data_IF_537808393462
#
_entry.id   IF_537808393462
#
_cell.length_a   1.000
_cell.length_b   1.000
_cell.length_c   1.000
_cell.angle_alpha   90.00
_cell.angle_beta   90.00
_cell.angle_gamma   90.00
#
_symmetry.space_group_name_H-M   'P 1'
#
loop_
_entity.id
_entity.type
_entity.pdbx_description
1 polymer ?
#
# COMPACT_ATOMS: atom_id res chain seq x y z
N UNK A 1 23.49 6.54 3.44
CA UNK A 1 23.59 5.35 2.95
C UNK A 1 22.65 4.25 3.60
N UNK A 2 22.06 3.65 2.76
CA UNK A 2 21.32 2.58 2.92
C UNK A 2 22.16 1.41 1.97
N UNK A 3 22.42 0.54 2.29
CA UNK A 3 23.14 -0.57 1.71
C UNK A 3 22.14 -1.88 1.54
N UNK A 4 21.86 -2.34 0.25
CA UNK A 4 20.18 -2.89 -0.15
C UNK A 4 19.88 -2.59 -1.34
N UNK A 5 20.08 -3.29 -2.73
CA UNK A 5 19.69 -3.05 -4.05
C UNK A 5 18.45 -1.95 -3.82
N UNK A 6 18.70 -0.66 -4.00
CA UNK A 6 17.16 -0.16 -4.56
C UNK A 6 16.91 -0.90 -5.99
N UNK A 7 16.56 -1.52 -6.38
CA UNK A 7 15.61 -2.25 -7.55
C UNK A 7 14.71 -0.37 -7.83
N UNK A 8 14.77 -0.38 -9.37
CA UNK A 8 14.36 0.61 -10.06
C UNK A 8 12.63 0.25 -9.84
N UNK A 9 11.84 1.38 -9.03
CA UNK A 9 10.59 0.70 -9.56
C UNK A 9 10.42 1.05 -10.65
N UNK A 10 9.47 0.13 -11.54
CA UNK A 10 9.05 0.52 -12.90
C UNK A 10 8.10 -0.23 -13.08
N UNK A 11 7.11 0.00 -13.78
CA UNK A 11 6.00 -0.63 -14.43
C UNK A 11 6.00 -1.88 -14.80
N UNK A 12 5.42 -3.10 -14.10
CA UNK A 12 5.35 -4.72 -14.15
C UNK A 12 6.47 -5.04 -13.33
N UNK A 13 7.29 -4.69 -12.41
CA UNK A 13 7.64 -4.97 -11.67
C UNK A 13 7.22 -5.88 -10.62
N UNK A 14 7.12 -6.65 -10.48
CA UNK A 14 6.50 -8.28 -9.69
C UNK A 14 7.23 -7.45 -7.99
N UNK A 15 5.98 -7.55 -7.39
CA UNK A 15 6.16 -7.24 -5.60
C UNK A 15 5.45 -8.33 -5.13
N UNK A 16 6.39 -8.75 -3.96
CA UNK A 16 5.49 -9.67 -2.72
C UNK A 16 6.14 -8.89 -1.37
N UNK A 17 5.56 -9.15 -0.09
CA UNK A 17 5.47 -7.80 0.83
C UNK A 17 4.40 -8.64 1.86
N UNK A 18 4.21 -7.53 2.83
CA UNK A 18 3.99 -7.56 3.92
C UNK A 18 3.19 -5.99 4.16
N UNK A 19 1.98 -6.12 3.91
CA UNK A 19 0.94 -4.77 4.60
C UNK A 19 0.88 -5.04 5.71
N UNK A 20 1.25 -3.53 6.54
CA UNK A 20 0.78 -3.71 7.88
C UNK A 20 -0.13 -2.51 8.24
N UNK A 21 -1.38 -3.10 9.54
CA UNK A 21 -2.53 -2.27 9.13
C UNK A 21 -2.80 -1.99 10.68
N UNK A 22 -3.23 -0.80 11.06
CA UNK A 22 -3.61 0.19 12.44
C UNK A 22 -3.80 -0.56 13.40
N UNK A 23 -4.29 -1.84 13.24
CA UNK A 23 -4.79 -3.06 14.36
C UNK A 23 -4.03 -4.21 14.48
N UNK A 24 -2.23 -3.37 14.08
CA UNK A 24 -1.59 -5.14 13.83
C UNK A 24 -1.48 -6.12 12.75
N UNK A 25 -2.81 -6.01 12.48
CA UNK A 25 -2.52 -7.01 11.17
C UNK A 25 -1.99 -7.15 10.21
N UNK A 26 -1.48 -8.07 9.87
CA UNK A 26 0.18 -8.10 8.94
C UNK A 26 -0.78 -9.26 7.56
N UNK A 27 -0.92 -8.30 6.43
CA UNK A 27 -1.04 -9.30 5.31
C UNK A 27 -0.28 -9.41 4.22
N UNK A 28 -0.03 -10.47 4.04
CA UNK A 28 1.16 -10.89 2.83
C UNK A 28 0.15 -10.34 1.55
N UNK A 29 1.00 -9.53 0.69
CA UNK A 29 0.60 -9.07 -0.14
C UNK A 29 1.96 -9.99 -1.44
N UNK A 30 1.05 -10.18 -2.88
CA UNK A 30 1.77 -10.56 -3.84
C UNK A 30 1.14 -9.15 -4.86
N UNK A 31 1.20 -8.97 -6.16
CA UNK A 31 1.08 -8.51 -7.47
C UNK A 31 2.15 -7.73 -8.42
N UNK A 32 2.10 -6.83 -8.80
CA UNK A 32 2.92 -5.93 -9.73
C UNK A 32 2.44 -4.80 -9.40
N UNK A 33 3.40 -3.87 -10.04
CA UNK A 33 3.61 -2.63 -10.43
C UNK A 33 2.64 -1.97 -11.57
N UNK A 34 1.33 -1.07 -11.47
CA UNK A 34 0.17 -1.05 -12.52
C UNK A 34 0.51 -0.08 -13.23
N UNK A 35 0.92 1.26 -12.26
CA UNK A 35 1.42 2.30 -12.77
C UNK A 35 2.59 3.02 -11.45
N UNK A 36 3.19 3.81 -11.49
CA UNK A 36 3.73 5.11 -11.35
C UNK A 36 3.43 6.63 -11.73
N UNK A 37 2.52 7.42 -10.59
CA UNK A 37 2.54 8.76 -10.81
C UNK A 37 3.48 9.63 -9.89
N UNK A 38 3.80 10.52 -10.01
CA UNK A 38 5.04 11.46 -9.62
C UNK A 38 5.24 10.73 -7.52
N UNK A 39 4.03 11.19 -7.06
CA UNK A 39 4.33 10.53 -5.43
C UNK A 39 3.87 9.26 -5.50
N UNK A 40 3.01 8.80 -6.14
CA UNK A 40 2.15 7.48 -6.12
C UNK A 40 2.31 6.22 -6.76
N UNK A 41 2.37 5.01 -5.86
CA UNK A 41 2.05 4.07 -6.65
C UNK A 41 0.80 2.95 -6.73
N UNK A 42 0.38 2.92 -7.62
CA UNK A 42 -0.46 1.80 -7.81
C UNK A 42 0.34 0.35 -8.02
N UNK A 43 -0.88 -0.92 -7.50
CA UNK A 43 -0.27 -2.29 -7.38
C UNK A 43 -1.51 -2.77 -7.81
N UNK A 44 -1.51 -3.60 -8.83
CA UNK A 44 -2.12 -4.32 -8.77
C UNK A 44 -2.05 -5.88 -8.21
N UNK A 45 -2.53 -6.09 -7.33
CA UNK A 45 -2.39 -7.03 -6.28
C UNK A 45 -3.50 -8.67 -6.58
N UNK A 46 -2.49 -9.68 -7.17
CA UNK A 46 -3.47 -10.39 -7.05
C UNK A 46 -3.43 -11.50 -6.15
N UNK A 47 -3.07 -11.20 -4.76
CA UNK A 47 -2.90 -11.37 -3.28
C UNK A 47 -3.37 -10.35 -2.44
N UNK A 48 -3.46 -9.47 -1.79
CA UNK A 48 -3.78 -8.93 -0.80
C UNK A 48 -4.90 -8.69 0.99
N UNK A 49 -5.07 -7.30 0.84
CA UNK A 49 -6.02 -7.17 1.88
C UNK A 49 -7.61 -7.45 0.96
N UNK A 50 -8.66 -7.97 2.08
CA UNK A 50 -10.00 -7.79 1.40
C UNK A 50 -10.36 -6.49 1.37
N UNK A 51 -11.68 -6.17 0.50
CA UNK A 51 -12.21 -5.05 0.73
C UNK A 51 -12.84 -4.39 2.01
N UNK A 52 -13.32 -5.50 2.66
CA UNK A 52 -13.28 -5.32 4.37
C UNK A 52 -12.39 -4.55 5.34
N UNK A 53 -10.90 -5.23 4.89
CA UNK A 53 -9.85 -4.64 5.49
C UNK A 53 -9.74 -2.94 5.16
N UNK A 54 -9.48 -3.11 3.48
CA UNK A 54 -9.60 -1.89 3.32
C UNK A 54 -10.39 -0.54 3.50
N UNK A 55 -11.81 -0.92 3.86
CA UNK A 55 -13.02 0.31 4.09
C UNK A 55 -12.43 0.55 5.78
N UNK A 56 -11.86 -0.71 6.78
CA UNK A 56 -11.68 -0.59 8.02
C UNK A 56 -10.57 0.67 7.87
N UNK A 57 -9.70 0.32 7.14
CA UNK A 57 -8.18 1.15 7.25
C UNK A 57 -8.34 2.52 6.98
N UNK A 58 -9.42 2.68 5.62
CA UNK A 58 -9.77 4.07 5.50
C UNK A 58 -10.45 4.88 6.31
N UNK A 59 -11.59 4.01 7.17
CA UNK A 59 -12.61 4.64 8.34
C UNK A 59 -11.15 4.98 9.03
N UNK A 60 -10.58 4.36 9.55
CA UNK A 60 -9.52 4.73 10.92
C UNK A 60 -8.69 5.98 10.44
N UNK A 61 -8.00 6.22 9.04
CA UNK A 61 -7.18 7.48 8.80
C UNK A 61 -8.48 8.62 8.99
N UNK A 62 -9.55 8.17 8.40
CA UNK A 62 -10.42 9.47 8.26
C UNK A 62 -10.49 10.19 9.50
N UNK A 63 -10.79 9.36 10.62
CA UNK A 63 -11.31 9.53 11.71
C UNK A 63 -9.89 9.79 12.52
N UNK A 64 -8.60 9.39 12.25
CA UNK A 64 -7.51 9.69 13.22
C UNK A 64 -7.05 10.83 12.66
N UNK A 65 -6.75 11.49 11.37
CA UNK A 65 -6.54 12.44 10.78
C UNK A 65 -7.39 13.39 9.80
N UNK A 66 -8.37 13.77 10.50
CA UNK A 66 -9.22 14.47 10.15
C UNK A 66 -9.41 15.53 9.44
N UNK A 67 -7.96 16.80 9.90
CA UNK A 67 -7.67 17.71 8.68
C UNK A 67 -6.67 17.44 7.49
N UNK A 68 -6.77 16.02 7.66
CA UNK A 68 -6.50 16.19 5.99
C UNK A 68 -7.33 16.16 5.26
N UNK A 69 -8.52 15.91 5.61
CA UNK A 69 -9.81 15.89 4.98
C UNK A 69 -11.10 16.99 4.83
N UNK A 70 -10.78 17.48 5.95
CA UNK A 70 -11.68 18.68 6.21
C UNK A 70 -11.31 19.34 5.01
N UNK A 71 -12.13 19.53 3.64
CA UNK A 71 -11.81 20.97 3.03
C UNK A 71 -12.79 21.98 3.30
#
# INVERSE_FOLDING_TARGET
MIEGCCDLLYTGLDVIGTLNLHNDNQIHIEGTVSRIDDDEVILQLTRGPSFRDMLLEQRYIHNKYPTFFNK
#
